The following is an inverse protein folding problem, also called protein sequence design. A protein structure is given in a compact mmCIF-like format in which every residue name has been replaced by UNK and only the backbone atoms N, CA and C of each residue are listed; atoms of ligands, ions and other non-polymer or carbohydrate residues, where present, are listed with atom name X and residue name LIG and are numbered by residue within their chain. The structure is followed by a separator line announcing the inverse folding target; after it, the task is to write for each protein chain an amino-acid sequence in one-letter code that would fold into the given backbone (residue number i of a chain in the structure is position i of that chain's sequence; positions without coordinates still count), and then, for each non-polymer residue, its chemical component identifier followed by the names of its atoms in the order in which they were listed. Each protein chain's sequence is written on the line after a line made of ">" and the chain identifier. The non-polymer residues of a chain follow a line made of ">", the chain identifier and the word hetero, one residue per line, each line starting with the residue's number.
data_IF_308808566085
#
_entry.id   IF_308808566085
#
_cell.length_a   1.000
_cell.length_b   1.000
_cell.length_c   1.000
_cell.angle_alpha   90.00
_cell.angle_beta   90.00
_cell.angle_gamma   90.00
#
_symmetry.space_group_name_H-M   'P 1'
#
loop_
_entity.id
_entity.type
_entity.pdbx_description
1 polymer ?
#
# COMPACT_ATOMS: atom_id res chain seq x y z
N UNK A 1 3.98 -5.11 6.61
CA UNK A 1 4.98 -4.02 6.69
C UNK A 1 5.03 -3.25 7.88
N UNK A 2 5.62 -3.11 8.77
CA UNK A 2 5.75 -2.00 10.22
C UNK A 2 6.61 -0.70 9.21
N UNK A 3 6.08 0.61 9.86
CA UNK A 3 5.85 1.51 9.34
C UNK A 3 7.13 2.35 9.72
N UNK A 4 8.45 1.47 10.12
CA UNK A 4 9.36 2.38 10.45
C UNK A 4 10.50 1.90 9.21
N UNK A 5 9.86 0.63 8.68
CA UNK A 5 10.68 0.36 7.21
C UNK A 5 10.10 0.98 5.83
N UNK A 6 8.73 1.77 6.09
CA UNK A 6 8.55 2.21 4.88
C UNK A 6 9.07 3.88 4.57
N UNK A 7 8.78 4.17 6.07
CA UNK A 7 9.44 5.83 6.34
C UNK A 7 11.28 5.71 5.93
N UNK A 8 12.17 4.85 5.81
CA UNK A 8 13.32 4.74 5.51
C UNK A 8 13.53 4.66 4.05
N UNK A 9 12.55 4.29 3.19
CA UNK A 9 12.35 4.07 1.46
C UNK A 9 12.51 5.70 0.63
N UNK A 10 12.72 5.26 -0.39
CA UNK A 10 12.32 6.57 -1.35
C UNK A 10 11.17 6.64 -2.02
N UNK A 11 10.80 7.87 -1.99
CA UNK A 11 9.43 8.12 -2.35
C UNK A 11 9.24 7.62 -3.31
N UNK A 12 9.98 7.47 -4.70
CA UNK A 12 10.21 6.56 -6.21
C UNK A 12 9.87 5.12 -5.77
N UNK A 13 10.51 4.45 -4.91
CA UNK A 13 10.13 2.95 -4.09
C UNK A 13 8.87 2.80 -3.83
N UNK A 14 8.19 3.92 -2.74
CA UNK A 14 7.10 3.67 -2.49
C UNK A 14 6.01 4.09 -3.15
N UNK A 15 6.03 4.89 -4.31
CA UNK A 15 5.45 4.94 -5.34
C UNK A 15 5.44 3.60 -6.27
N UNK A 16 6.52 2.99 -6.77
CA UNK A 16 6.29 1.74 -7.30
C UNK A 16 5.79 0.36 -6.58
N UNK A 17 6.20 0.57 -5.18
CA UNK A 17 5.38 -0.63 -4.13
C UNK A 17 4.15 -0.27 -4.33
N UNK A 18 3.64 0.91 -4.34
CA UNK A 18 2.25 1.07 -4.41
C UNK A 18 1.30 0.69 -5.51
N UNK A 19 2.28 0.53 -6.32
CA UNK A 19 1.66 0.63 -8.07
C UNK A 19 1.15 -0.99 -8.00
N UNK A 20 2.38 -1.79 -7.32
CA UNK A 20 2.45 -3.22 -7.17
C UNK A 20 1.36 -3.96 -5.83
N UNK A 21 0.97 -2.95 -4.91
CA UNK A 21 0.12 -3.25 -4.25
C UNK A 21 -1.13 -2.86 -5.06
N UNK A 22 -1.59 -2.40 -5.80
CA UNK A 22 -2.78 -1.92 -6.36
C UNK A 22 -2.98 -3.41 -7.17
N UNK A 23 -2.08 -3.84 -7.88
CA UNK A 23 -2.03 -4.77 -9.07
C UNK A 23 -2.57 -6.46 -8.11
N UNK A 24 -2.06 -6.21 -7.18
CA UNK A 24 -2.16 -7.17 -5.99
C UNK A 24 -3.89 -6.95 -5.50
N UNK A 25 -4.48 -6.12 -5.12
CA UNK A 25 -5.32 -5.12 -4.76
C UNK A 25 -6.37 -5.57 -5.48
N UNK A 26 -6.41 -5.98 -7.33
CA UNK A 26 -7.15 -5.81 -8.31
C UNK A 26 -7.37 -7.25 -8.33
N UNK A 27 -6.28 -8.08 -7.94
CA UNK A 27 -6.17 -9.63 -7.98
C UNK A 27 -7.26 -10.14 -7.18
N UNK A 28 -7.08 -9.96 -5.89
CA UNK A 28 -8.19 -10.29 -4.75
C UNK A 28 -8.98 -9.80 -4.43
N UNK A 29 -9.61 -8.82 -5.49
CA UNK A 29 -10.93 -8.44 -5.73
C UNK A 29 -11.52 -9.44 -6.89
N UNK A 30 -10.87 -9.73 -7.91
CA UNK A 30 -10.92 -10.65 -8.87
C UNK A 30 -11.20 -11.94 -7.90
N UNK A 31 -10.29 -12.18 -7.55
CA UNK A 31 -10.51 -14.05 -6.96
C UNK A 31 -11.50 -14.11 -5.89
N UNK A 32 -11.85 -12.72 -5.44
CA UNK A 32 -13.12 -12.47 -4.45
C UNK A 32 -14.40 -12.59 -5.16
N UNK A 33 -14.83 -11.89 -6.09
CA UNK A 33 -15.77 -12.19 -7.49
C UNK A 33 -15.97 -13.34 -7.55
N UNK A 34 -14.75 -14.44 -7.96
CA UNK A 34 -14.77 -15.88 -8.57
C UNK A 34 -14.96 -16.63 -7.67
N UNK A 35 -15.10 -16.25 -6.49
CA UNK A 35 -15.55 -17.12 -5.21
C UNK A 35 -13.94 -18.39 -4.84
N UNK A 36 -13.01 -18.26 -5.44
CA UNK A 36 -11.58 -19.01 -4.94
C UNK A 36 -10.95 -18.56 -3.74
N UNK A 37 -11.57 -17.73 -3.17
CA UNK A 37 -10.62 -16.59 -2.18
C UNK A 37 -10.25 -17.31 -1.35
N UNK A 38 -9.09 -18.35 -0.82
CA UNK A 38 -8.92 -19.13 0.28
C UNK A 38 -8.82 -17.79 1.05
N UNK A 39 -7.99 -16.65 1.55
CA UNK A 39 -7.85 -15.68 2.24
C UNK A 39 -8.14 -14.89 2.35
N UNK A 40 -9.55 -14.69 3.03
CA UNK A 40 -9.93 -12.95 2.96
C UNK A 40 -9.04 -12.04 3.92
N UNK A 41 -8.50 -12.38 4.60
CA UNK A 41 -7.32 -11.93 5.02
C UNK A 41 -6.20 -10.82 5.11
N UNK A 42 -5.80 -11.54 3.93
CA UNK A 42 -5.12 -11.20 2.56
C UNK A 42 -5.62 -9.36 1.90
N UNK A 43 -7.42 -9.48 1.63
CA UNK A 43 -7.79 -8.06 1.34
C UNK A 43 -7.50 -7.11 2.54
N UNK A 44 -7.74 -7.40 3.61
CA UNK A 44 -7.60 -6.02 4.85
C UNK A 44 -6.32 -5.69 4.74
N UNK A 45 -5.25 -6.75 4.67
CA UNK A 45 -3.66 -6.33 4.59
C UNK A 45 -3.25 -5.86 3.69
N UNK A 46 -3.56 -6.04 2.37
CA UNK A 46 -3.49 -5.44 1.63
C UNK A 46 -4.17 -3.71 1.16
N UNK A 47 -5.20 -3.78 1.48
CA UNK A 47 -5.73 -2.58 2.07
C UNK A 47 -5.11 -1.39 3.23
N UNK A 48 -4.61 -2.44 4.45
CA UNK A 48 -4.00 -1.12 4.95
C UNK A 48 -2.52 -0.91 4.75
N UNK A 49 -1.68 -1.69 3.76
CA UNK A 49 -0.26 -1.15 3.26
C UNK A 49 -0.70 -0.29 2.21
N UNK A 50 -1.64 -0.23 1.18
CA UNK A 50 -1.48 1.04 1.01
C UNK A 50 -2.09 2.56 1.34
N UNK A 51 -2.73 2.37 2.43
CA UNK A 51 -2.72 3.22 3.31
C UNK A 51 -2.09 3.69 4.02
N UNK A 52 -0.93 3.05 4.86
CA UNK A 52 0.37 3.65 5.27
C UNK A 52 1.02 4.17 4.04
N UNK A 53 1.21 3.16 2.74
CA UNK A 53 1.97 4.34 2.04
C UNK A 53 1.52 5.42 1.47
N UNK A 54 0.38 5.90 1.17
CA UNK A 54 -0.03 7.26 0.97
C UNK A 54 0.24 8.48 2.14
N UNK A 55 -0.15 7.79 3.67
CA UNK A 55 0.07 8.83 4.93
C UNK A 55 1.70 8.98 4.46
N UNK A 56 2.52 8.04 4.62
CA UNK A 56 4.32 8.44 4.42
C UNK A 56 4.32 9.31 3.26
N UNK A 57 3.47 9.13 2.42
CA UNK A 57 4.21 10.39 0.88
C UNK A 57 3.53 11.64 1.52
N UNK A 58 2.34 11.82 1.79
CA UNK A 58 1.60 12.79 2.45
C UNK A 58 2.48 13.36 3.76
N UNK A 59 3.29 12.58 4.83
CA UNK A 59 4.13 13.05 5.73
C UNK A 59 5.20 13.55 5.16
N UNK A 60 5.85 12.89 3.89
CA UNK A 60 6.95 13.83 3.42
C UNK A 60 6.89 14.71 2.43
N UNK A 61 5.63 14.77 1.76
CA UNK A 61 5.29 16.08 0.95
C UNK A 61 4.84 17.70 2.01
N UNK A 62 3.77 17.16 3.20
CA UNK A 62 3.23 18.20 4.29
C UNK A 62 5.18 18.58 4.71
N UNK A 63 6.25 17.70 4.94
CA UNK A 63 7.65 18.39 5.32
C UNK A 63 7.99 19.26 4.53
N UNK A 64 8.11 18.92 3.42
CA UNK A 64 8.96 19.85 2.08
C UNK A 64 8.43 21.29 2.58
N UNK A 65 6.86 21.33 2.14
CA UNK A 65 6.28 22.35 1.95
C UNK A 65 6.36 22.96 3.41
N UNK A 66 7.01 22.62 4.88
CA UNK A 66 6.69 23.27 5.89
C UNK A 66 8.28 23.55 5.78
N UNK A 67 8.90 23.65 5.00
CA UNK A 67 10.15 24.33 5.10
C UNK A 67 10.19 25.64 4.34
#
# INVERSE_FOLDING_TARGET
>A
MQANDLRNKSVEDLKTELANLQRDQFNLRFQLKTGNLQQTDNVRKVRRDIARINTILSEKLNSESAK
#
